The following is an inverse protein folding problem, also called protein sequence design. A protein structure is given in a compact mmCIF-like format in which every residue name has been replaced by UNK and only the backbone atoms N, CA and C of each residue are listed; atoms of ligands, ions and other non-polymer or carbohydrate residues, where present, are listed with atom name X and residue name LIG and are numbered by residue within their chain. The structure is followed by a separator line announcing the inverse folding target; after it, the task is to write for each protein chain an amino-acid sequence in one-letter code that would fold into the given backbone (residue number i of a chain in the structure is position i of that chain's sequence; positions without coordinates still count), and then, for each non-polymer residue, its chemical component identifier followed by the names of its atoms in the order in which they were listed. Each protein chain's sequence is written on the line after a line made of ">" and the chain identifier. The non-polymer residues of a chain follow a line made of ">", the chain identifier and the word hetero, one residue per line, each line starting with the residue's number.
data_IF_155614053225
#
_entry.id   IF_155614053225
#
_cell.length_a   1.000
_cell.length_b   1.000
_cell.length_c   1.000
_cell.angle_alpha   90.00
_cell.angle_beta   90.00
_cell.angle_gamma   90.00
#
_symmetry.space_group_name_H-M   'P 1'
#
loop_
_entity.id
_entity.type
_entity.pdbx_description
1 polymer ?
#
# COMPACT_ATOMS: atom_id res chain seq x y z
N UNK A 1 5.86 12.32 -5.07
CA UNK A 1 6.61 11.34 -4.46
C UNK A 1 7.27 11.61 -3.11
N UNK A 2 7.14 12.56 -2.63
CA UNK A 2 7.31 13.22 -0.96
C UNK A 2 6.26 13.27 0.14
N UNK A 3 4.91 12.56 -0.46
CA UNK A 3 3.84 12.19 0.98
C UNK A 3 3.88 10.79 0.62
N UNK A 4 4.41 9.73 0.05
CA UNK A 4 4.11 8.40 -0.28
C UNK A 4 5.11 7.19 1.05
N UNK A 5 6.16 8.00 0.71
CA UNK A 5 7.26 7.53 1.56
C UNK A 5 7.34 7.20 2.76
N UNK A 6 7.38 8.77 3.55
CA UNK A 6 7.29 9.18 4.58
C UNK A 6 6.07 8.14 5.63
N UNK A 7 4.87 7.57 4.95
CA UNK A 7 3.89 7.02 5.32
C UNK A 7 4.37 5.43 5.82
N UNK A 8 4.86 4.75 4.78
CA UNK A 8 5.35 3.84 4.38
C UNK A 8 6.87 3.54 5.36
N UNK A 9 7.61 4.06 5.32
CA UNK A 9 8.71 4.27 6.48
C UNK A 9 8.18 4.39 7.74
N UNK A 10 7.20 4.93 8.20
CA UNK A 10 6.83 5.13 9.23
C UNK A 10 6.21 3.94 9.92
N UNK A 11 5.36 3.02 9.02
CA UNK A 11 4.94 1.83 9.48
C UNK A 11 5.32 0.63 9.90
N UNK A 12 6.43 0.45 8.35
CA UNK A 12 7.52 -0.10 8.67
C UNK A 12 8.15 -0.17 10.11
N UNK A 13 8.65 1.34 9.93
CA UNK A 13 9.12 1.23 11.39
C UNK A 13 8.89 0.71 12.81
N UNK A 14 7.25 1.53 12.76
CA UNK A 14 6.50 1.01 13.81
C UNK A 14 6.24 -0.67 13.99
N UNK A 15 6.33 -1.19 12.90
CA UNK A 15 5.93 -2.71 12.66
C UNK A 15 7.56 -3.51 13.68
N UNK A 16 8.39 -3.06 14.02
CA UNK A 16 9.76 -3.94 14.73
C UNK A 16 10.70 -4.41 14.07
N UNK A 17 11.52 -4.73 14.71
CA UNK A 17 12.84 -5.52 14.39
C UNK A 17 12.07 -6.83 13.46
N UNK A 18 11.23 -7.63 14.63
CA UNK A 18 10.80 -8.77 13.38
C UNK A 18 10.72 -8.97 11.94
N UNK A 19 9.76 -7.58 11.61
CA UNK A 19 9.63 -7.17 10.35
C UNK A 19 10.31 -6.60 9.66
N UNK A 20 11.18 -6.13 9.98
CA UNK A 20 12.71 -5.70 9.20
C UNK A 20 13.50 -6.61 9.36
N UNK A 21 14.13 -7.91 9.96
CA UNK A 21 14.40 -9.28 10.11
C UNK A 21 14.33 -9.81 8.71
N UNK A 22 12.83 -9.98 8.43
CA UNK A 22 11.68 -11.10 7.55
C UNK A 22 11.77 -10.56 6.49
N UNK A 23 11.81 -8.63 6.23
CA UNK A 23 12.28 -8.34 5.02
C UNK A 23 13.64 -8.46 4.65
N UNK A 24 14.32 -8.16 5.40
CA UNK A 24 16.38 -8.37 5.57
C UNK A 24 16.37 -9.45 4.73
N UNK A 25 15.95 -10.65 5.29
CA UNK A 25 15.80 -12.33 4.44
C UNK A 25 15.35 -12.24 3.14
N UNK A 26 13.84 -11.71 3.33
CA UNK A 26 13.44 -11.73 1.35
C UNK A 26 14.61 -11.36 0.78
N UNK A 27 14.97 -9.90 0.75
CA UNK A 27 15.46 -9.02 0.20
C UNK A 27 16.63 -9.86 -0.35
N UNK A 28 17.61 -9.68 0.72
CA UNK A 28 18.98 -10.32 0.62
C UNK A 28 19.07 -11.82 -0.50
N UNK A 29 17.87 -12.33 -0.41
CA UNK A 29 18.02 -13.95 -0.64
C UNK A 29 17.68 -13.82 -2.12
N UNK A 30 16.39 -12.74 -2.20
CA UNK A 30 15.95 -12.39 -3.59
C UNK A 30 17.11 -12.13 -4.29
N UNK A 31 17.81 -11.27 -4.17
CA UNK A 31 19.14 -10.41 -4.74
C UNK A 31 20.21 -11.38 -5.06
N UNK A 32 20.73 -12.30 -3.90
CA UNK A 32 21.59 -13.13 -4.11
C UNK A 32 21.59 -14.67 -4.96
N UNK A 33 19.86 -15.06 -5.15
CA UNK A 33 19.23 -15.94 -5.97
C UNK A 33 19.30 -15.25 -7.44
N UNK A 34 19.24 -13.71 -8.07
CA UNK A 34 19.43 -13.34 -9.02
C UNK A 34 21.02 -13.11 -9.69
N UNK A 35 21.97 -13.50 -9.27
CA UNK A 35 23.43 -12.66 -9.22
C UNK A 35 23.94 -12.15 -8.96
N UNK A 36 23.27 -11.40 -7.97
CA UNK A 36 23.49 -9.86 -7.15
C UNK A 36 22.81 -8.82 -8.08
N UNK A 37 21.90 -9.07 -8.90
CA UNK A 37 21.30 -7.43 -9.93
C UNK A 37 19.78 -7.91 -8.64
N UNK A 38 19.39 -6.68 -9.07
CA UNK A 38 18.20 -5.53 -8.75
C UNK A 38 17.23 -5.52 -10.03
N UNK A 39 16.73 -6.73 -10.55
CA UNK A 39 15.77 -6.60 -12.00
C UNK A 39 14.37 -6.37 -11.64
N UNK A 40 13.61 -6.22 -12.30
CA UNK A 40 12.33 -6.28 -11.99
C UNK A 40 11.43 -7.79 -11.37
N UNK A 41 12.04 -8.55 -12.94
CA UNK A 41 12.05 -9.62 -12.11
C UNK A 41 12.10 -10.53 -11.00
N UNK A 42 13.38 -9.81 -9.92
CA UNK A 42 13.82 -10.19 -8.61
C UNK A 42 13.38 -9.62 -7.66
N UNK A 43 12.28 -8.17 -8.50
CA UNK A 43 11.15 -7.55 -7.17
C UNK A 43 9.84 -8.60 -7.11
N UNK A 44 9.68 -9.11 -8.39
CA UNK A 44 8.13 -10.21 -8.22
C UNK A 44 8.43 -11.68 -7.26
N UNK A 45 9.60 -11.49 -6.74
CA UNK A 45 10.03 -12.71 -5.93
C UNK A 45 10.17 -12.46 -4.46
N UNK A 46 10.22 -10.99 -4.51
CA UNK A 46 10.20 -10.74 -2.87
C UNK A 46 8.29 -10.38 -2.32
N UNK A 47 7.62 -11.19 -2.07
CA UNK A 47 5.82 -11.59 -2.05
C UNK A 47 5.23 -10.56 -0.77
N UNK A 48 6.56 -10.24 0.52
CA UNK A 48 6.26 -9.62 0.95
C UNK A 48 7.02 -8.41 1.71
N UNK A 49 8.02 -7.96 1.09
CA UNK A 49 7.98 -6.72 0.44
C UNK A 49 6.78 -6.00 -0.51
N UNK A 50 6.16 -6.67 -1.39
CA UNK A 50 5.35 -6.27 -2.31
C UNK A 50 3.53 -5.55 -1.32
N UNK A 51 3.91 -7.05 -0.66
CA UNK A 51 2.83 -6.87 0.93
C UNK A 51 2.70 -6.01 1.45
N UNK A 52 4.17 -5.40 1.82
CA UNK A 52 4.36 -3.88 2.90
C UNK A 52 3.96 -2.93 2.21
N UNK A 53 4.06 -2.76 0.88
CA UNK A 53 3.55 -1.54 0.06
C UNK A 53 2.41 -1.58 0.23
N UNK A 54 1.57 -2.19 -0.47
CA UNK A 54 -0.16 -2.20 -0.55
C UNK A 54 -0.66 -2.05 0.83
N UNK A 55 0.28 -2.91 2.23
CA UNK A 55 -0.50 -3.16 3.60
C UNK A 55 -0.30 -0.69 3.99
N UNK A 56 0.67 -0.66 3.59
CA UNK A 56 1.34 0.93 3.36
C UNK A 56 0.03 1.88 2.99
N UNK A 57 -0.28 1.71 1.88
CA UNK A 57 -1.13 2.51 0.75
C UNK A 57 -2.90 2.39 1.37
N UNK A 58 -2.95 0.76 1.69
CA UNK A 58 -3.97 0.65 2.18
C UNK A 58 -4.56 1.46 3.62
N UNK A 59 -3.80 1.25 4.66
CA UNK A 59 -3.82 1.33 5.70
C UNK A 59 -3.70 3.65 5.85
N UNK A 60 -3.07 3.78 5.49
CA UNK A 60 -3.22 5.11 5.11
C UNK A 60 -3.06 5.49 3.90
N UNK A 61 -3.87 5.78 3.36
CA UNK A 61 -4.19 6.43 1.35
C UNK A 61 -3.43 7.75 1.59
N UNK A 62 -2.64 7.56 0.27
CA UNK A 62 -1.96 9.49 0.49
C UNK A 62 -2.53 10.71 0.29
N UNK A 63 -4.00 10.27 -0.72
CA UNK A 63 -5.17 11.21 -0.91
C UNK A 63 -6.05 10.78 -0.50
N UNK A 64 -6.70 11.44 0.65
CA UNK A 64 -7.56 10.63 1.66
C UNK A 64 -9.22 11.18 1.20
N UNK A 65 -9.19 12.08 0.40
CA UNK A 65 -10.37 12.27 -0.24
C UNK A 65 -10.78 12.17 -1.52
N UNK A 66 -11.79 11.52 -2.17
CA UNK A 66 -12.02 11.82 -3.62
C UNK A 66 -13.49 12.14 -3.86
N UNK A 67 -13.95 12.76 -5.05
CA UNK A 67 -14.97 13.62 -5.09
C UNK A 67 -15.46 12.99 -6.81
N UNK A 68 -16.67 12.95 -6.87
CA UNK A 68 -17.79 12.76 -8.07
C UNK A 68 -18.70 13.42 -7.99
N UNK A 69 -18.84 14.17 -9.55
CA UNK A 69 -20.64 14.83 -9.46
C UNK A 69 -21.35 13.93 -10.56
N UNK A 70 -22.41 13.59 -9.67
CA UNK A 70 -23.52 12.56 -10.32
C UNK A 70 -23.66 13.07 -11.87
N UNK A 71 -23.92 12.48 -13.14
CA UNK A 71 -24.27 12.70 -14.20
C UNK A 71 -25.59 12.04 -14.89
N UNK A 72 -26.28 11.65 -14.04
CA UNK A 72 -27.83 11.27 -14.18
C UNK A 72 -28.07 10.75 -12.66
N UNK A 73 -29.76 10.54 -12.64
CA UNK A 73 -29.91 9.83 -11.38
C UNK A 73 -29.43 7.93 -10.89
N UNK A 74 -29.53 7.85 -10.07
CA UNK A 74 -28.60 6.28 -10.07
C UNK A 74 -29.42 5.94 -8.46
N UNK A 75 -28.59 4.63 -7.77
CA UNK A 75 -29.03 4.15 -6.79
C UNK A 75 -27.59 3.80 -6.43
N UNK A 76 -26.92 3.99 -4.94
CA UNK A 76 -25.40 3.81 -4.48
C UNK A 76 -26.08 2.71 -3.34
N UNK A 77 -25.46 1.69 -3.36
CA UNK A 77 -25.57 0.68 -2.01
C UNK A 77 -24.31 0.54 -1.02
N UNK A 78 -25.16 0.72 -0.09
CA UNK A 78 -23.86 0.31 0.92
C UNK A 78 -24.13 -0.94 1.62
N UNK A 79 -23.54 -1.80 2.20
CA UNK A 79 -23.49 -2.96 2.78
C UNK A 79 -25.19 -3.77 3.75
N UNK A 80 -25.66 -2.53 4.05
CA UNK A 80 -27.33 -2.72 4.62
C UNK A 80 -28.01 -2.08 4.20
N UNK A 81 -28.26 -1.02 3.10
CA UNK A 81 -28.98 0.10 2.84
C UNK A 81 -28.68 0.40 1.13
N UNK A 82 -29.25 1.35 0.49
CA UNK A 82 -29.57 1.85 -0.50
C UNK A 82 -29.53 3.21 -0.62
N UNK A 83 -29.30 3.91 -1.22
CA UNK A 83 -29.62 5.86 -1.55
C UNK A 83 -29.65 6.27 -2.84
N UNK A 84 -31.05 6.51 -3.09
CA UNK A 84 -31.13 7.22 -4.69
C UNK A 84 -30.15 8.70 -4.57
N UNK A 85 -29.43 8.66 -5.81
CA UNK A 85 -28.77 10.24 -5.85
C UNK A 85 -29.06 10.73 -6.90
N UNK A 86 -29.30 11.96 -7.23
CA UNK A 86 -30.21 12.43 -8.02
C UNK A 86 -28.65 13.45 -9.09
N UNK A 87 -28.96 13.63 -10.22
CA UNK A 87 -27.76 13.89 -11.19
C UNK A 87 -27.53 15.48 -10.73
N UNK A 88 -26.16 15.97 -10.95
CA UNK A 88 -25.47 17.08 -10.10
C UNK A 88 -25.38 17.10 -8.84
N UNK A 89 -25.92 16.15 -8.04
CA UNK A 89 -24.97 16.35 -6.72
C UNK A 89 -24.10 15.70 -6.32
N UNK A 90 -22.83 16.04 -5.52
CA UNK A 90 -21.69 15.98 -5.12
C UNK A 90 -21.54 14.62 -4.06
N UNK A 91 -20.65 13.81 -4.70
CA UNK A 91 -20.35 12.73 -4.29
C UNK A 91 -19.09 12.70 -3.13
N UNK A 92 -18.80 12.53 -2.09
CA UNK A 92 -17.50 12.79 -1.17
C UNK A 92 -17.37 11.46 -0.94
N UNK A 93 -15.81 10.95 -1.18
CA UNK A 93 -15.67 9.44 -0.35
C UNK A 93 -14.37 9.27 0.46
N UNK A 94 -14.88 9.15 1.93
CA UNK A 94 -13.22 9.35 2.31
C UNK A 94 -12.57 8.18 2.57
N UNK A 95 -11.34 7.86 1.80
CA UNK A 95 -11.18 6.80 1.50
C UNK A 95 -10.28 5.84 2.71
N UNK A 96 -9.97 6.23 3.87
CA UNK A 96 -9.11 5.69 5.13
C UNK A 96 -10.12 4.67 5.56
N UNK A 97 -11.15 5.48 5.80
CA UNK A 97 -12.93 4.35 6.23
C UNK A 97 -12.92 2.94 5.42
N UNK A 98 -13.03 3.88 3.78
CA UNK A 98 -13.17 2.66 2.59
C UNK A 98 -12.00 1.24 2.82
N UNK A 99 -10.91 1.75 2.63
CA UNK A 99 -9.88 0.41 3.01
C UNK A 99 -9.69 -0.04 3.80
N UNK A 100 -10.30 0.41 5.00
CA UNK A 100 -10.54 -0.40 6.82
C UNK A 100 -11.56 -0.69 7.12
N UNK A 101 -12.31 -0.86 5.86
CA UNK A 101 -13.96 -1.60 6.02
C UNK A 101 -14.28 -2.72 6.89
N UNK A 102 -14.17 -3.10 8.03
CA UNK A 102 -13.93 -4.46 8.54
C UNK A 102 -15.15 -5.70 8.31
N UNK A 103 -16.23 -4.76 6.86
CA UNK A 103 -16.43 -6.13 6.04
C UNK A 103 -15.79 -6.96 5.18
N UNK A 104 -14.96 -6.33 4.79
CA UNK A 104 -13.49 -6.47 4.03
C UNK A 104 -12.63 -7.01 4.32
N UNK A 105 -12.29 -5.81 5.49
CA UNK A 105 -10.52 -6.73 5.55
C UNK A 105 -10.62 -7.11 7.11
N UNK A 106 -10.34 -7.95 7.28
CA UNK A 106 -9.84 -8.60 8.83
C UNK A 106 -8.80 -7.69 9.87
N UNK A 107 -9.27 -7.32 11.05
CA UNK A 107 -7.96 -6.25 11.88
C UNK A 107 -7.81 -4.92 10.92
N UNK A 108 -9.08 -4.61 10.27
CA UNK A 108 -8.47 -3.27 9.48
C UNK A 108 -7.73 -1.87 10.02
N UNK A 109 -7.37 -2.08 10.59
CA UNK A 109 -7.18 -0.63 11.88
C UNK A 109 -5.65 -1.02 12.37
N UNK A 110 -5.23 -2.26 12.32
CA UNK A 110 -3.76 -3.07 12.31
C UNK A 110 -3.25 -3.00 10.40
N UNK A 111 -1.66 -2.08 10.75
CA UNK A 111 -0.62 -2.84 10.23
C UNK A 111 -0.06 -4.38 10.02
N UNK A 112 -0.84 -5.00 9.06
CA UNK A 112 -0.67 -6.44 8.74
C UNK A 112 0.23 -6.98 7.89
N UNK A 113 1.87 -6.77 7.80
CA UNK A 113 2.94 -6.59 6.61
C UNK A 113 2.39 -7.62 6.06
N UNK A 114 1.96 -9.01 5.81
CA UNK A 114 2.01 -10.00 5.08
C UNK A 114 0.26 -10.25 4.72
N UNK A 115 -0.51 -9.21 4.48
CA UNK A 115 -2.25 -9.24 4.30
C UNK A 115 -2.38 -9.52 2.89
N UNK A 116 -1.28 -9.43 1.81
CA UNK A 116 -1.24 -9.52 0.36
C UNK A 116 -0.33 -10.47 -0.01
N UNK A 117 -0.08 -11.71 0.89
CA UNK A 117 0.90 -12.47 0.63
C UNK A 117 -0.16 -13.77 0.07
N UNK A 118 0.30 -14.69 -1.23
CA UNK A 118 -0.67 -15.63 -1.46
C UNK A 118 -1.70 -15.46 -1.51
N UNK A 119 -2.38 -16.50 -3.05
CA UNK A 119 -3.36 -16.10 -3.56
C UNK A 119 -4.58 -15.06 -3.11
N UNK A 120 -5.22 -15.77 -1.71
CA UNK A 120 -6.26 -14.98 -1.48
C UNK A 120 -5.76 -13.59 -0.51
N UNK A 121 -4.71 -13.51 -0.67
CA UNK A 121 -3.87 -11.91 0.01
C UNK A 121 -4.39 -10.87 -1.39
N UNK A 122 -3.62 -11.51 -1.94
CA UNK A 122 -3.58 -10.70 -4.17
C UNK A 122 -5.01 -10.60 -4.31
N UNK A 123 -5.95 -11.47 -3.91
CA UNK A 123 -7.51 -10.87 -4.47
C UNK A 123 -7.99 -9.99 -3.65
N UNK A 124 -7.23 -9.51 -2.41
CA UNK A 124 -7.81 -8.52 -1.81
C UNK A 124 -7.25 -6.84 -2.47
N UNK A 125 -6.27 -6.92 -3.54
CA UNK A 125 -6.08 -5.56 -4.12
C UNK A 125 -7.00 -4.92 -4.57
N UNK A 126 -7.75 -5.36 -5.42
CA UNK A 126 -9.08 -4.71 -5.34
C UNK A 126 -10.09 -3.75 -4.54
N UNK A 127 -9.70 -4.00 -3.48
CA UNK A 127 -10.21 -3.28 -2.17
C UNK A 127 -8.95 -2.10 -2.32
N UNK A 128 -7.83 -2.22 -2.39
CA UNK A 128 -6.88 -0.87 -2.16
C UNK A 128 -7.12 0.10 -3.07
N UNK A 129 -7.19 1.00 -2.90
CA UNK A 129 -8.28 2.29 -4.26
C UNK A 129 -7.38 3.17 -3.71
N UNK A 130 -6.06 3.10 -3.40
CA UNK A 130 -4.88 4.62 -3.20
C UNK A 130 -4.83 5.81 -4.64
N UNK A 131 -4.98 4.93 -5.93
CA UNK A 131 -4.93 5.15 -6.69
C UNK A 131 -5.67 5.54 -7.49
N UNK A 132 -7.20 5.76 -6.79
CA UNK A 132 -8.90 6.09 -7.39
C UNK A 132 -9.26 5.17 -8.21
N UNK A 133 -8.53 3.90 -7.86
CA UNK A 133 -9.13 2.82 -8.44
C UNK A 133 -8.76 2.23 -7.67
N UNK A 134 -9.38 0.56 -8.07
CA UNK A 134 -8.91 -0.40 -7.58
C UNK A 134 -7.36 -1.26 -8.33
N UNK A 135 -6.94 -1.77 -7.33
CA UNK A 135 -5.14 -1.68 -7.81
C UNK A 135 -5.04 -2.75 -8.99
N UNK A 136 -6.10 -3.45 -9.09
CA UNK A 136 -5.76 -4.31 -9.95
C UNK A 136 -6.47 -4.21 -11.20
N UNK A 137 -6.98 -2.90 -11.39
CA UNK A 137 -7.24 -2.05 -12.36
C UNK A 137 -6.23 -1.49 -13.75
N UNK A 138 -5.81 -1.22 -14.60
CA UNK A 138 -5.32 -0.28 -14.84
C UNK A 138 -5.41 1.75 -15.53
N UNK A 139 -4.82 2.27 -15.52
CA UNK A 139 -5.68 3.50 -15.81
C UNK A 139 -5.50 3.58 -17.45
N UNK A 140 -6.49 4.50 -17.81
CA UNK A 140 -6.61 4.61 -19.00
C UNK A 140 -7.27 5.98 -19.45
N UNK A 141 -6.89 6.39 -20.41
CA UNK A 141 -7.46 7.44 -21.24
C UNK A 141 -9.31 7.82 -21.00
N UNK A 142 -9.83 6.67 -20.79
CA UNK A 142 -11.04 6.85 -20.16
C UNK A 142 -11.73 6.77 -18.85
N UNK A 143 -10.51 6.54 -17.52
CA UNK A 143 -10.73 6.31 -16.35
C UNK A 143 -9.80 7.92 -16.17
N UNK A 144 -10.06 7.47 -14.10
CA UNK A 144 -9.55 8.81 -13.75
C UNK A 144 -8.70 8.08 -12.44
N UNK A 145 -8.09 7.20 -12.98
CA UNK A 145 -7.20 6.36 -12.03
C UNK A 145 -5.84 7.20 -12.31
N UNK A 146 -4.87 7.01 -11.16
CA UNK A 146 -3.44 7.53 -11.40
C UNK A 146 -2.42 6.72 -12.57
N UNK A 147 -2.08 8.05 -13.60
CA UNK A 147 -1.50 7.44 -14.57
C UNK A 147 -0.24 6.77 -14.21
N UNK A 148 0.11 6.92 -13.38
CA UNK A 148 2.32 6.71 -12.70
C UNK A 148 1.80 5.82 -11.69
N UNK A 149 0.70 5.06 -11.59
CA UNK A 149 0.49 4.44 -10.01
C UNK A 149 1.33 3.32 -10.12
N UNK A 150 1.77 2.31 -10.97
CA UNK A 150 2.44 1.37 -11.12
C UNK A 150 4.67 1.80 -11.03
N UNK A 151 4.11 3.14 -11.27
CA UNK A 151 5.68 3.19 -10.88
C UNK A 151 6.14 3.82 -9.72
N UNK A 152 5.02 4.15 -9.21
CA UNK A 152 5.04 4.77 -7.69
C UNK A 152 5.02 3.44 -6.76
N UNK A 153 4.41 2.90 -6.90
CA UNK A 153 4.28 1.11 -6.67
C UNK A 153 5.60 0.55 -6.28
N UNK A 154 6.05 0.89 -7.60
CA UNK A 154 8.06 0.28 -7.76
C UNK A 154 8.98 1.11 -7.44
N UNK A 155 8.70 2.25 -6.98
CA UNK A 155 9.94 3.44 -6.53
C UNK A 155 9.26 3.20 -4.85
N UNK A 156 8.28 2.45 -4.60
CA UNK A 156 8.47 2.40 -2.86
C UNK A 156 9.14 1.22 -2.69
N UNK A 157 9.03 -0.30 -3.44
CA UNK A 157 9.46 -1.44 -3.57
C UNK A 157 11.27 -1.13 -3.51
N UNK A 158 11.42 -0.13 -4.20
CA UNK A 158 13.32 0.16 -4.83
C UNK A 158 13.53 0.78 -3.23
N UNK A 159 13.04 1.82 -2.66
CA UNK A 159 13.27 2.12 -1.50
C UNK A 159 13.31 1.63 -0.59
N UNK A 160 12.38 0.47 -0.03
CA UNK A 160 12.60 -0.31 0.80
C UNK A 160 13.74 -1.26 0.89
N UNK A 161 13.87 -2.02 -0.47
CA UNK A 161 15.59 -2.78 -0.69
C UNK A 161 16.22 -1.56 -0.56
N UNK A 162 16.14 -0.66 -1.06
CA UNK A 162 17.28 -0.15 -1.03
C UNK A 162 18.21 0.21 0.24
N UNK A 163 17.19 1.18 1.79
CA UNK A 163 17.74 1.07 2.94
C UNK A 163 17.78 -0.24 3.78
N UNK A 164 17.06 -1.54 3.31
CA UNK A 164 17.81 -2.83 3.56
C UNK A 164 19.08 -2.98 3.08
N UNK A 165 19.29 -2.66 2.31
CA UNK A 165 20.72 -3.05 1.49
C UNK A 165 21.84 -2.51 2.57
N UNK A 166 21.34 -1.04 2.37
CA UNK A 166 22.57 -0.21 2.94
C UNK A 166 22.43 0.11 4.63
N UNK A 167 21.80 -1.03 5.32
CA UNK A 167 21.48 -0.92 7.22
C UNK A 167 21.22 0.02 7.65
N UNK A 168 20.12 1.25 6.79
CA UNK A 168 19.29 1.94 7.24
C UNK A 168 17.88 1.61 7.50
N UNK A 169 17.56 0.33 7.70
CA UNK A 169 16.43 -0.37 8.43
C UNK A 169 17.16 -1.27 9.69
N UNK A 170 16.72 -0.70 10.74
CA UNK A 170 17.89 -1.78 11.57
C UNK A 170 17.16 -3.05 12.11
N UNK A 171 17.89 -4.60 11.48
CA UNK A 171 17.01 -5.76 12.15
C UNK A 171 16.90 -6.31 13.97
N UNK A 172 18.13 -5.49 14.51
CA UNK A 172 18.27 -5.43 15.78
C UNK A 172 17.64 -4.14 16.88
N UNK A 173 16.67 -4.60 17.60
CA UNK A 173 16.14 -4.47 19.04
C UNK A 173 16.55 -3.35 19.52
N UNK A 174 18.07 -3.30 19.57
CA UNK A 174 18.31 -2.46 20.64
C UNK A 174 19.02 -1.01 19.75
N UNK A 175 18.62 -1.25 18.60
CA UNK A 175 18.93 0.30 17.53
C UNK A 175 18.19 0.75 17.25
N UNK A 176 16.54 0.24 17.36
CA UNK A 176 15.56 0.52 17.11
C UNK A 176 15.14 1.91 17.67
N UNK A 177 15.40 1.56 19.15
CA UNK A 177 15.08 2.85 20.56
C UNK A 177 16.04 4.02 20.39
N UNK A 178 16.91 3.59 19.57
CA UNK A 178 18.14 5.04 19.79
C UNK A 178 18.06 5.65 18.38
N UNK A 179 16.95 5.05 17.10
CA UNK A 179 17.13 5.95 15.70
C UNK A 179 16.02 6.63 15.61
N UNK A 180 14.49 6.20 15.86
CA UNK A 180 13.12 6.47 15.57
C UNK A 180 13.34 7.76 15.47
N UNK A 181 14.11 8.79 16.26
CA UNK A 181 13.42 10.17 15.94
C UNK A 181 14.73 11.20 15.93
N UNK A 182 15.56 10.29 14.58
CA UNK A 182 16.22 11.48 13.91
C UNK A 182 15.70 11.63 12.51
N UNK A 183 14.78 12.27 12.17
CA UNK A 183 14.00 13.32 10.61
C UNK A 183 15.24 14.27 11.02
N UNK A 184 16.29 14.45 10.15
CA UNK A 184 16.56 15.94 9.72
C UNK A 184 15.52 16.66 8.75
#
# INVERSE_FOLDING_TARGET
>A
MKIFFPNMLKWIGRAGAKLHTELAQEIRSAVKSNGGEVTMAAMEQMPLMKSVVYESLRIEPPVASQYGRAKRDFIIESHDVAFEVKEGELLFGYQPFATKDPKIFDRPEEFVPSRFVGEEGEEKLRHVLWSNGPETESPTVGNKQCADFGQEVNGCRLEIKERIIVGRISTNERDYNANVFKTN
#
